data_IF_925364459945
#
_entry.id   IF_925364459945
#
_cell.length_a   1.000
_cell.length_b   1.000
_cell.length_c   1.000
_cell.angle_alpha   90.00
_cell.angle_beta   90.00
_cell.angle_gamma   90.00
#
_symmetry.space_group_name_H-M   'P 1'
#
loop_
_entity.id
_entity.type
_entity.pdbx_description
1 polymer ?
#
# COMPACT_ATOMS: atom_id res chain seq x y z
N UNK A 1 -35.83 -1.61 38.24
CA UNK A 1 -35.28 -2.92 38.09
C UNK A 1 -35.16 -3.56 36.78
N UNK A 2 -35.70 -2.70 35.90
CA UNK A 2 -35.70 -3.51 34.16
C UNK A 2 -34.86 -3.84 33.32
N UNK A 3 -33.46 -2.95 33.47
CA UNK A 3 -32.74 -2.82 32.55
C UNK A 3 -31.00 -3.40 32.85
N UNK A 4 -31.29 -4.53 33.72
CA UNK A 4 -29.75 -4.98 34.56
C UNK A 4 -29.10 -5.76 33.39
N UNK A 5 -30.03 -6.07 32.82
CA UNK A 5 -29.69 -7.53 30.81
C UNK A 5 -29.08 -6.52 30.11
N UNK A 6 -29.33 -5.45 29.55
CA UNK A 6 -28.79 -4.92 28.87
C UNK A 6 -27.13 -4.61 29.15
N UNK A 7 -26.47 -4.60 30.26
CA UNK A 7 -25.31 -4.43 30.32
C UNK A 7 -24.65 -5.65 30.15
N UNK A 8 -25.34 -6.50 30.47
CA UNK A 8 -24.59 -8.29 30.42
C UNK A 8 -24.44 -8.29 28.74
N UNK A 9 -25.28 -7.92 28.18
CA UNK A 9 -25.87 -8.35 26.47
C UNK A 9 -24.54 -7.14 25.55
N UNK A 10 -24.71 -6.15 26.56
CA UNK A 10 -23.32 -4.93 26.04
C UNK A 10 -21.62 -5.54 26.42
N UNK A 11 -21.77 -6.40 27.38
CA UNK A 11 -20.29 -7.05 28.16
C UNK A 11 -19.49 -8.43 27.20
N UNK A 12 -21.11 -9.07 27.21
CA UNK A 12 -20.96 -10.57 26.20
C UNK A 12 -20.63 -10.05 24.93
N UNK A 13 -20.87 -9.09 23.75
CA UNK A 13 -20.73 -8.35 22.47
C UNK A 13 -19.59 -7.95 22.72
N UNK A 14 -18.71 -7.12 23.88
CA UNK A 14 -17.45 -6.53 23.55
C UNK A 14 -16.72 -7.97 23.68
N UNK A 15 -17.09 -8.95 24.50
CA UNK A 15 -16.04 -10.07 24.65
C UNK A 15 -15.90 -11.10 23.18
N UNK A 16 -16.79 -10.81 21.79
CA UNK A 16 -16.95 -11.39 21.35
C UNK A 16 -16.12 -9.99 19.86
N UNK A 17 -15.81 -9.46 20.30
CA UNK A 17 -14.69 -8.43 19.08
C UNK A 17 -13.66 -8.67 18.73
N UNK A 18 -13.26 -9.00 17.41
CA UNK A 18 -12.35 -9.57 16.90
C UNK A 18 -11.61 -8.54 16.37
N UNK A 19 -10.07 -9.01 16.50
CA UNK A 19 -9.43 -7.85 15.71
C UNK A 19 -9.38 -8.10 13.73
N UNK A 20 -9.58 -6.87 13.49
CA UNK A 20 -9.09 -7.13 11.68
C UNK A 20 -7.80 -7.78 11.57
N UNK A 21 -8.27 -8.32 10.39
CA UNK A 21 -7.09 -9.20 10.14
C UNK A 21 -6.12 -8.02 8.84
N UNK A 22 -4.68 -7.74 9.09
CA UNK A 22 -4.21 -6.73 8.39
C UNK A 22 -4.16 -7.33 6.56
N UNK A 23 -4.75 -6.48 5.91
CA UNK A 23 -5.08 -6.61 3.87
C UNK A 23 -3.97 -6.23 3.97
N UNK A 24 -2.71 -6.88 3.23
CA UNK A 24 -1.63 -6.62 2.20
C UNK A 24 -2.11 -7.07 0.55
N UNK A 25 -1.96 -6.17 -0.01
CA UNK A 25 -1.17 -6.31 -1.56
C UNK A 25 -0.06 -6.58 -1.82
N UNK A 26 -0.04 -7.79 -2.47
CA UNK A 26 1.45 -8.35 -3.36
C UNK A 26 1.38 -7.91 -4.43
N UNK A 27 2.33 -7.16 -4.59
CA UNK A 27 2.87 -6.60 -5.81
C UNK A 27 3.78 -7.56 -6.47
N UNK A 28 3.39 -8.20 -7.69
CA UNK A 28 4.46 -8.88 -8.25
C UNK A 28 5.04 -8.00 -9.80
N UNK A 29 5.91 -8.98 -10.60
CA UNK A 29 6.43 -8.20 -11.99
C UNK A 29 5.11 -8.47 -12.27
N UNK A 30 4.26 -9.20 -12.95
CA UNK A 30 2.93 -8.91 -13.69
C UNK A 30 1.90 -7.93 -13.29
N UNK A 31 2.31 -7.42 -11.93
CA UNK A 31 1.22 -6.20 -11.44
C UNK A 31 2.32 -4.65 -11.84
N UNK A 32 2.76 -4.58 -12.54
CA UNK A 32 3.06 -3.00 -12.92
C UNK A 32 4.58 -2.22 -12.54
N UNK A 33 5.16 -3.13 -11.51
CA UNK A 33 6.46 -2.67 -10.80
C UNK A 33 7.34 -3.46 -11.65
N UNK A 34 8.53 -2.73 -12.14
CA UNK A 34 9.19 -3.11 -13.10
C UNK A 34 10.19 -3.82 -11.99
N UNK A 35 10.49 -3.67 -10.70
CA UNK A 35 11.33 -4.52 -10.08
C UNK A 35 10.81 -4.47 -8.61
N UNK A 36 11.24 -6.17 -8.21
CA UNK A 36 11.13 -6.49 -6.51
C UNK A 36 12.11 -6.16 -5.97
N UNK A 37 12.74 -5.49 -6.13
CA UNK A 37 14.12 -5.26 -5.36
C UNK A 37 14.21 -3.71 -4.97
N UNK A 38 13.29 -3.31 -3.68
CA UNK A 38 12.64 -1.77 -3.42
C UNK A 38 14.06 -1.40 -2.41
N UNK A 39 14.43 -0.19 -2.37
CA UNK A 39 15.57 0.45 -1.46
C UNK A 39 14.76 1.09 -0.59
N UNK A 40 13.56 2.25 -1.60
CA UNK A 40 13.25 3.01 -0.35
C UNK A 40 11.76 3.54 -0.94
N UNK A 41 11.20 4.04 0.10
CA UNK A 41 9.56 4.66 0.04
C UNK A 41 9.31 5.73 0.56
N UNK A 42 8.38 6.41 -0.32
CA UNK A 42 8.57 7.96 0.22
C UNK A 42 6.89 8.09 -0.48
N UNK A 43 5.95 8.88 0.32
CA UNK A 43 3.95 9.27 0.40
C UNK A 43 4.57 10.85 -0.02
N UNK A 44 3.92 11.51 -0.80
CA UNK A 44 4.16 13.00 -1.13
C UNK A 44 2.74 13.34 -0.42
N UNK A 45 2.45 14.72 -0.24
CA UNK A 45 1.18 15.15 0.44
C UNK A 45 -0.02 15.32 -0.37
N UNK A 46 0.18 14.95 -2.02
CA UNK A 46 -1.01 14.51 -2.66
C UNK A 46 -1.36 13.47 -2.53
N UNK A 47 -0.35 12.43 -1.85
CA UNK A 47 -0.89 10.66 -1.81
C UNK A 47 0.01 9.83 -3.03
N UNK A 48 0.69 10.46 -3.30
CA UNK A 48 1.23 9.48 -4.60
C UNK A 48 2.82 9.11 -3.87
N UNK A 49 2.73 7.61 -4.09
CA UNK A 49 4.13 7.36 -3.16
C UNK A 49 5.26 6.92 -4.53
N UNK A 50 5.96 6.84 -4.23
CA UNK A 50 7.73 7.25 -4.84
C UNK A 50 8.33 6.27 -4.71
N UNK A 51 8.52 5.05 -5.21
CA UNK A 51 9.69 3.97 -5.13
C UNK A 51 10.79 3.48 -6.04
N UNK A 52 11.82 3.76 -4.96
CA UNK A 52 13.25 3.70 -5.22
C UNK A 52 13.51 1.97 -5.31
N UNK A 53 13.79 2.22 -6.42
CA UNK A 53 14.56 0.48 -6.54
C UNK A 53 15.66 0.47 -7.93
N UNK A 54 16.45 -0.86 -7.83
CA UNK A 54 16.96 -0.77 -8.33
C UNK A 54 16.74 -0.72 -10.24
N UNK A 55 15.71 -0.77 -10.76
CA UNK A 55 15.12 -0.38 -11.87
C UNK A 55 15.22 0.99 -12.10
N UNK A 56 14.94 2.11 -11.28
CA UNK A 56 15.71 3.19 -11.06
C UNK A 56 13.98 3.84 -10.11
N UNK A 57 13.66 5.08 -10.72
CA UNK A 57 12.66 5.63 -9.31
C UNK A 57 11.05 5.48 -10.37
N UNK A 58 10.01 5.22 -9.61
CA UNK A 58 9.02 4.92 -10.10
C UNK A 58 8.02 5.89 -8.97
N UNK A 59 6.86 6.32 -9.63
CA UNK A 59 5.46 7.09 -8.97
C UNK A 59 4.60 6.23 -9.05
N UNK A 60 4.03 6.06 -7.95
CA UNK A 60 2.64 5.10 -8.08
C UNK A 60 1.35 6.04 -7.65
N UNK A 61 0.10 5.92 -8.09
CA UNK A 61 -1.11 6.73 -8.40
C UNK A 61 -2.40 6.18 -7.17
N UNK A 62 -1.50 4.76 -6.91
CA UNK A 62 -2.98 3.61 -6.45
C UNK A 62 -2.97 2.74 -7.57
N UNK A 63 -2.75 2.80 -8.46
CA UNK A 63 -3.63 1.79 -10.06
C UNK A 63 -2.21 1.53 -11.08
N UNK A 64 -1.52 2.80 -11.39
CA UNK A 64 -0.32 2.78 -12.07
C UNK A 64 1.08 2.86 -11.69
N UNK A 65 2.14 1.97 -12.23
CA UNK A 65 3.64 2.59 -12.06
C UNK A 65 3.82 3.58 -12.80
N UNK A 66 4.29 4.84 -12.98
CA UNK A 66 5.08 5.76 -14.21
C UNK A 66 6.93 6.24 -14.14
N UNK A 67 7.55 5.43 -14.33
CA UNK A 67 8.80 6.00 -14.70
C UNK A 67 9.07 7.39 -13.98
N UNK A 68 9.83 7.67 -12.73
CA UNK A 68 10.23 9.36 -12.95
C UNK A 68 11.46 9.31 -13.52
N UNK A 69 11.40 10.25 -14.96
CA UNK A 69 12.45 10.41 -16.31
C UNK A 69 13.59 11.67 -15.16
N UNK A 70 14.65 11.39 -15.05
CA UNK A 70 15.67 13.04 -14.75
C UNK A 70 15.91 13.15 -16.24
N UNK A 71 15.79 14.51 -16.13
CA UNK A 71 15.67 15.30 -17.73
C UNK A 71 17.13 14.93 -17.81
N UNK A 72 17.60 14.13 -18.59
CA UNK A 72 19.33 13.67 -19.04
C UNK A 72 19.21 12.28 -19.49
N UNK A 73 18.65 11.59 -19.19
CA UNK A 73 18.84 10.28 -19.04
C UNK A 73 18.24 9.77 -20.58
N UNK A 74 19.05 8.96 -21.59
CA UNK A 74 18.65 8.65 -22.94
C UNK A 74 17.32 7.54 -22.36
N UNK A 75 16.41 7.44 -22.94
CA UNK A 75 15.26 6.23 -22.86
C UNK A 75 15.94 4.83 -23.17
N UNK A 76 16.07 4.19 -22.54
CA UNK A 76 16.31 2.43 -22.69
C UNK A 76 15.62 2.03 -23.70
N UNK A 77 16.63 2.23 -24.91
CA UNK A 77 15.69 1.53 -26.55
C UNK A 77 15.54 -0.22 -25.98
N UNK A 78 14.30 -0.74 -25.20
CA UNK A 78 14.10 -2.18 -25.63
C UNK A 78 13.82 -2.30 -26.90
N UNK A 79 15.03 -3.56 -27.07
CA UNK A 79 14.75 -4.67 -28.06
C UNK A 79 13.92 -5.56 -28.07
#
# INVERSE_FOLDING_TARGET
MKNRWLCGVFLLMSLCAVAQYPHYYTINDENNLPSNVVYSLLQDEKGFIFIGCDAGLYKFDGVRYTPVLCDGTPKRKTA
#
